data_IF_695453176224
#
_entry.id   IF_695453176224
#
_cell.length_a   1.000
_cell.length_b   1.000
_cell.length_c   1.000
_cell.angle_alpha   90.00
_cell.angle_beta   90.00
_cell.angle_gamma   90.00
#
_symmetry.space_group_name_H-M   'P 1'
#
loop_
_entity.id
_entity.type
_entity.pdbx_description
1 polymer ?
#
# COMPACT_ATOMS: atom_id res chain seq x y z
N UNK A 1 22.31 19.65 -10.02
CA UNK A 1 22.23 19.15 -11.59
C UNK A 1 22.40 18.01 -11.07
N UNK A 2 21.59 16.88 -10.49
CA UNK A 2 21.36 15.71 -9.75
C UNK A 2 20.41 15.11 -9.79
N UNK A 3 19.31 16.18 -10.11
CA UNK A 3 17.67 15.58 -10.25
C UNK A 3 17.17 14.93 -11.25
N UNK A 4 18.46 15.06 -12.56
CA UNK A 4 17.66 14.68 -13.48
C UNK A 4 17.49 13.50 -13.78
N UNK A 5 18.56 12.74 -13.28
CA UNK A 5 19.41 11.47 -13.63
C UNK A 5 17.97 10.33 -13.11
N UNK A 6 17.56 10.37 -11.97
CA UNK A 6 16.66 9.59 -11.12
C UNK A 6 15.73 9.28 -12.31
N UNK A 7 14.80 10.43 -12.73
CA UNK A 7 13.35 10.28 -13.37
C UNK A 7 13.78 9.62 -14.28
N UNK A 8 15.27 9.56 -15.15
CA UNK A 8 15.40 9.20 -16.47
C UNK A 8 15.85 7.48 -16.50
N UNK A 9 16.05 7.00 -15.69
CA UNK A 9 16.25 5.87 -14.87
C UNK A 9 14.91 4.80 -14.85
N UNK A 10 14.12 6.02 -13.67
CA UNK A 10 12.95 5.25 -13.60
C UNK A 10 12.19 5.01 -14.92
N UNK A 11 12.07 6.37 -15.42
CA UNK A 11 10.95 5.91 -17.00
C UNK A 11 11.71 4.98 -17.95
N UNK A 12 12.93 5.03 -18.00
CA UNK A 12 13.35 4.22 -18.80
C UNK A 12 13.30 2.48 -18.30
N UNK A 13 13.08 2.35 -17.12
CA UNK A 13 13.12 0.65 -16.90
C UNK A 13 11.82 0.69 -16.64
N UNK A 14 10.49 1.52 -16.38
CA UNK A 14 9.45 1.28 -16.37
C UNK A 14 8.52 1.45 -18.01
N UNK A 15 9.12 2.15 -19.26
CA UNK A 15 8.65 1.45 -20.38
C UNK A 15 9.81 0.06 -20.91
N UNK A 16 11.08 0.05 -20.61
CA UNK A 16 11.39 -1.37 -20.93
C UNK A 16 10.86 -2.74 -20.31
N UNK A 17 9.79 -2.66 -19.05
CA UNK A 17 9.24 -3.21 -18.77
C UNK A 17 7.81 -3.84 -19.42
N UNK A 18 7.44 -2.59 -19.73
CA UNK A 18 5.91 -2.37 -20.33
C UNK A 18 6.02 -3.22 -22.31
N UNK A 19 7.40 -3.04 -22.56
CA UNK A 19 7.35 -3.25 -24.00
C UNK A 19 8.08 -4.18 -24.60
N UNK A 20 8.60 -4.88 -23.69
CA UNK A 20 8.77 -6.81 -23.95
C UNK A 20 9.39 -7.17 -22.16
N UNK A 21 8.42 -8.08 -22.03
CA UNK A 21 8.90 -8.98 -20.25
C UNK A 21 9.92 -9.90 -20.37
N UNK A 22 10.53 -10.28 -22.01
CA UNK A 22 11.28 -11.59 -22.23
C UNK A 22 12.68 -11.27 -22.28
N UNK A 23 13.24 -9.62 -22.64
CA UNK A 23 14.34 -9.10 -22.47
C UNK A 23 14.90 -8.82 -20.87
N UNK A 24 14.10 -8.86 -19.62
CA UNK A 24 14.46 -8.69 -18.58
C UNK A 24 15.38 -9.24 -18.18
N UNK A 25 15.78 -10.71 -18.99
CA UNK A 25 17.22 -11.94 -18.36
C UNK A 25 18.26 -11.47 -18.91
N UNK A 26 18.62 -10.99 -20.34
CA UNK A 26 19.41 -10.64 -21.07
C UNK A 26 20.20 -9.48 -19.70
N UNK A 27 19.33 -9.04 -19.27
CA UNK A 27 19.92 -7.07 -19.14
C UNK A 27 20.69 -8.21 -17.35
N UNK A 28 20.10 -8.67 -16.98
CA UNK A 28 20.12 -9.42 -15.65
C UNK A 28 21.53 -10.54 -15.52
N UNK A 29 22.21 -10.60 -17.01
CA UNK A 29 23.03 -11.03 -16.92
C UNK A 29 24.78 -10.99 -16.86
N UNK A 30 24.71 -9.45 -16.92
CA UNK A 30 26.04 -8.97 -17.35
C UNK A 30 25.94 -7.86 -15.84
N UNK A 31 25.17 -8.11 -14.64
CA UNK A 31 25.98 -7.41 -13.06
C UNK A 31 26.20 -8.91 -12.46
N UNK A 32 27.25 -8.69 -12.64
CA UNK A 32 28.14 -9.80 -12.03
C UNK A 32 27.83 -9.31 -10.52
N UNK A 33 26.91 -10.03 -9.94
CA UNK A 33 26.39 -9.76 -8.28
C UNK A 33 26.04 -10.85 -7.53
N UNK A 34 27.92 -10.71 -6.35
CA UNK A 34 28.30 -11.50 -5.71
C UNK A 34 26.94 -11.95 -5.02
N UNK A 35 27.70 -13.18 -4.44
CA UNK A 35 26.64 -13.96 -3.00
C UNK A 35 25.72 -12.92 -2.43
N UNK A 36 24.80 -12.25 -2.35
CA UNK A 36 24.15 -11.68 -1.23
C UNK A 36 22.32 -11.44 -1.59
N UNK A 37 21.98 -13.02 -1.52
CA UNK A 37 20.68 -12.92 -1.36
C UNK A 37 20.01 -13.42 -0.45
N UNK A 38 19.71 -12.90 0.80
CA UNK A 38 18.97 -13.22 2.00
C UNK A 38 16.68 -13.16 0.98
N UNK A 39 16.56 -14.22 0.91
CA UNK A 39 15.60 -14.57 0.32
C UNK A 39 14.80 -13.62 -1.19
N UNK A 40 14.95 -14.08 -2.22
CA UNK A 40 14.39 -13.27 -3.63
C UNK A 40 13.08 -12.35 -3.03
N UNK A 41 12.13 -13.60 -2.61
CA UNK A 41 10.65 -12.91 -2.45
C UNK A 41 10.34 -11.80 -1.22
N UNK A 42 11.68 -12.03 -0.55
CA UNK A 42 10.77 -10.70 0.20
C UNK A 42 11.23 -9.10 0.14
N UNK A 43 12.43 -9.49 -0.74
CA UNK A 43 12.46 -8.01 -2.01
C UNK A 43 11.93 -7.08 -3.13
N UNK A 44 11.09 -8.14 -3.66
CA UNK A 44 10.07 -8.07 -4.30
C UNK A 44 9.27 -7.36 -3.31
N UNK A 45 8.33 -7.91 -2.75
CA UNK A 45 7.12 -7.36 -1.63
C UNK A 45 7.73 -6.10 -1.49
N UNK A 46 8.78 -6.23 -0.83
CA UNK A 46 9.06 -4.56 -0.37
C UNK A 46 9.30 -3.28 -1.27
N UNK A 47 9.64 -3.58 -2.85
CA UNK A 47 9.61 -2.77 -3.52
C UNK A 47 8.16 -2.38 -3.88
N UNK A 48 7.09 -3.28 -4.45
CA UNK A 48 5.69 -3.13 -4.87
C UNK A 48 5.63 -2.20 -3.98
N UNK A 49 5.46 -2.61 -2.34
CA UNK A 49 4.59 -2.47 -1.61
C UNK A 49 5.40 -0.74 -1.01
N UNK A 50 6.47 -0.01 -1.58
CA UNK A 50 7.23 0.46 -1.36
C UNK A 50 6.33 1.57 -2.19
N UNK A 51 6.34 0.81 -3.59
CA UNK A 51 5.31 2.08 -4.65
C UNK A 51 4.35 2.30 -4.47
N UNK A 52 3.88 1.14 -4.16
CA UNK A 52 2.54 1.29 -4.15
C UNK A 52 2.15 2.65 -2.77
N UNK A 53 2.93 3.01 -1.91
CA UNK A 53 2.63 3.64 -0.58
C UNK A 53 2.67 4.91 -1.31
N UNK A 54 4.09 5.27 -2.30
CA UNK A 54 4.31 6.14 -2.94
C UNK A 54 3.46 6.94 -3.68
N UNK A 55 2.83 6.18 -4.46
CA UNK A 55 1.97 6.84 -5.53
C UNK A 55 0.66 6.96 -4.61
N UNK A 56 0.13 6.23 -3.78
CA UNK A 56 -1.32 6.31 -3.23
C UNK A 56 -1.18 7.98 -2.65
N UNK A 57 -0.12 7.57 -1.35
CA UNK A 57 0.17 9.11 -0.41
C UNK A 57 0.99 9.55 -0.87
N UNK A 58 2.07 9.52 -2.11
CA UNK A 58 3.05 10.81 -2.12
C UNK A 58 4.25 10.74 -1.25
N UNK A 59 4.48 9.96 -0.35
CA UNK A 59 5.63 9.69 0.57
C UNK A 59 6.79 9.00 0.23
N UNK A 60 7.78 9.45 0.30
CA UNK A 60 9.24 9.33 -0.11
C UNK A 60 9.39 7.93 0.73
N UNK A 61 9.06 6.81 0.02
CA UNK A 61 9.59 5.45 0.71
C UNK A 61 11.10 5.31 0.82
N UNK A 62 11.15 5.02 2.09
CA UNK A 62 13.13 4.61 2.13
C UNK A 62 13.17 3.42 1.81
N UNK A 63 14.66 3.38 1.19
CA UNK A 63 15.21 1.97 0.44
C UNK A 63 15.30 1.42 1.23
N UNK A 64 15.74 0.96 2.98
CA UNK A 64 15.78 0.71 3.53
C UNK A 64 15.19 1.03 4.86
N UNK A 65 14.34 -0.05 5.76
CA UNK A 65 13.76 -0.17 7.08
C UNK A 65 12.34 1.03 7.07
N UNK A 66 11.89 1.43 6.03
CA UNK A 66 10.77 2.10 6.19
C UNK A 66 9.26 1.62 7.19
N UNK A 67 8.90 2.30 8.00
CA UNK A 67 7.88 2.01 8.57
C UNK A 67 6.75 1.66 8.25
N UNK A 68 6.41 2.37 7.16
CA UNK A 68 4.99 2.08 6.42
C UNK A 68 5.49 0.81 5.57
N UNK A 69 6.25 0.97 5.10
CA UNK A 69 6.91 -0.47 4.45
C UNK A 69 6.81 -2.40 4.88
N UNK A 70 7.45 -1.86 6.45
CA UNK A 70 7.13 -2.99 7.33
C UNK A 70 5.79 -3.33 7.98
N UNK A 71 5.13 -2.10 8.13
CA UNK A 71 3.47 -2.44 8.69
C UNK A 71 2.64 -3.10 7.78
N UNK A 72 3.10 -2.69 5.89
CA UNK A 72 2.51 -3.36 5.05
C UNK A 72 3.07 -4.95 4.72
N UNK A 73 3.98 -5.18 5.08
CA UNK A 73 4.68 -6.55 5.43
C UNK A 73 4.02 -7.05 6.51
N UNK A 74 3.55 -6.70 7.43
CA UNK A 74 2.92 -7.29 8.90
C UNK A 74 1.82 -7.37 8.52
N UNK A 75 1.06 -6.82 7.92
CA UNK A 75 0.13 -6.91 7.47
C UNK A 75 -0.75 -7.93 6.70
N UNK A 76 0.13 -7.77 5.47
CA UNK A 76 -0.01 -9.06 4.11
C UNK A 76 0.38 -10.38 5.02
N UNK A 77 1.65 -10.49 6.01
CA UNK A 77 1.46 -11.80 6.99
C UNK A 77 0.50 -12.01 7.63
N UNK A 78 -0.01 -11.60 8.36
CA UNK A 78 -1.29 -11.95 8.96
C UNK A 78 -2.42 -12.01 8.00
N UNK A 79 -2.27 -11.44 7.35
CA UNK A 79 -3.62 -11.69 5.77
C UNK A 79 -3.29 -12.99 5.31
N UNK A 80 -2.17 -13.55 4.99
CA UNK A 80 -2.03 -14.88 4.66
C UNK A 80 -2.20 -15.67 5.78
N UNK A 81 -2.30 -15.79 6.87
CA UNK A 81 -2.50 -16.63 8.41
C UNK A 81 -3.83 -16.63 7.97
N UNK A 82 -4.37 -15.25 7.70
CA UNK A 82 -5.79 -15.40 8.52
C UNK A 82 -6.77 -16.27 7.00
N UNK A 83 -6.16 -15.73 6.09
CA UNK A 83 -6.93 -16.80 4.46
C UNK A 83 -6.24 -18.05 4.46
N UNK A 84 -6.01 -18.49 5.30
CA UNK A 84 -5.20 -20.00 4.75
C UNK A 84 -6.71 -20.73 4.66
N UNK A 85 -7.43 -21.67 3.74
CA UNK A 85 -8.25 -22.45 3.89
C UNK A 85 -8.14 -23.71 4.88
N UNK A 86 -8.98 -23.78 5.60
CA UNK A 86 -9.47 -24.86 7.22
C UNK A 86 -8.74 -24.26 7.83
N UNK A 87 -8.35 -23.75 7.89
CA UNK A 87 -7.65 -23.16 9.10
C UNK A 87 -8.83 -22.37 10.32
N UNK A 88 -10.24 -21.69 9.53
CA UNK A 88 -11.37 -21.24 10.31
C UNK A 88 -12.54 -22.08 9.47
N UNK A 89 -13.07 -22.83 10.32
CA UNK A 89 -14.12 -23.78 10.32
C UNK A 89 -15.53 -22.04 9.46
N UNK A 90 -15.52 -21.15 9.99
CA UNK A 90 -15.89 -19.90 8.90
C UNK A 90 -15.92 -19.76 7.65
N UNK A 91 -15.10 -20.53 6.85
CA UNK A 91 -14.91 -20.37 5.39
C UNK A 91 -16.24 -21.62 4.64
N UNK A 92 -16.83 -22.68 6.33
CA UNK A 92 -17.25 -23.70 5.02
C UNK A 92 -18.77 -23.23 6.12
N UNK A 93 -19.09 -22.08 7.10
CA UNK A 93 -20.45 -22.20 7.85
C UNK A 93 -20.58 -20.89 8.15
N UNK A 94 -21.40 -20.09 7.04
CA UNK A 94 -21.37 -18.36 7.34
C UNK A 94 -22.47 -18.34 8.65
N UNK A 95 -23.13 -19.13 9.49
CA UNK A 95 -23.50 -19.13 10.47
C UNK A 95 -22.48 -18.95 11.89
N UNK A 96 -21.14 -18.66 11.25
CA UNK A 96 -20.57 -18.99 12.43
C UNK A 96 -20.03 -17.66 13.29
N UNK A 97 -20.20 -16.58 12.02
CA UNK A 97 -20.32 -14.68 12.37
C UNK A 97 -21.11 -14.61 14.20
N UNK A 98 -22.20 -15.13 13.88
CA UNK A 98 -23.10 -14.67 15.10
C UNK A 98 -23.01 -15.59 16.11
N UNK A 99 -21.04 -16.05 16.37
CA UNK A 99 -21.28 -17.09 17.35
C UNK A 99 -20.10 -16.19 18.80
N UNK A 100 -20.83 -15.63 19.91
CA UNK A 100 -19.92 -15.25 20.90
C UNK A 100 -18.72 -15.75 21.07
N UNK A 101 -17.64 -14.78 21.54
CA UNK A 101 -16.44 -15.14 21.45
C UNK A 101 -15.74 -15.95 22.66
N UNK A 102 -17.22 -17.01 23.51
CA UNK A 102 -16.47 -17.76 24.57
C UNK A 102 -16.67 -18.75 23.52
N UNK A 103 -17.25 -19.35 22.69
CA UNK A 103 -16.72 -20.37 21.65
C UNK A 103 -15.56 -21.21 21.58
N UNK A 104 -15.48 -22.57 22.01
CA UNK A 104 -14.56 -23.38 21.57
C UNK A 104 -14.18 -23.34 20.09
N UNK A 105 -13.37 -23.03 19.20
CA UNK A 105 -13.05 -22.69 17.87
C UNK A 105 -12.80 -21.15 17.49
N UNK A 106 -13.24 -20.14 18.38
CA UNK A 106 -13.68 -18.75 18.44
C UNK A 106 -12.25 -18.25 17.97
N UNK A 107 -11.17 -18.67 18.16
CA UNK A 107 -9.71 -17.90 17.89
C UNK A 107 -9.44 -17.37 17.01
N UNK A 108 -10.33 -17.74 15.55
CA UNK A 108 -10.57 -16.44 14.50
C UNK A 108 -10.92 -15.17 14.77
N UNK A 109 -11.81 -15.02 15.49
CA UNK A 109 -12.43 -13.32 16.04
C UNK A 109 -11.55 -12.67 16.36
N UNK A 110 -10.49 -13.49 17.27
CA UNK A 110 -9.09 -12.67 17.48
C UNK A 110 -8.16 -12.15 16.48
N UNK A 111 -8.18 -13.52 15.43
CA UNK A 111 -6.87 -13.02 14.61
C UNK A 111 -7.31 -11.84 13.54
N UNK A 112 -9.00 -12.14 13.58
CA UNK A 112 -9.38 -10.80 12.69
C UNK A 112 -9.78 -9.34 13.37
N UNK A 113 -9.57 -9.79 14.59
CA UNK A 113 -9.73 -8.52 15.18
C UNK A 113 -8.01 -7.80 14.91
N UNK A 114 -7.17 -8.36 15.60
CA UNK A 114 -5.79 -7.82 15.70
C UNK A 114 -5.69 -7.78 13.90
N UNK A 115 -5.86 -8.38 12.89
CA UNK A 115 -5.74 -8.00 11.46
C UNK A 115 -6.39 -6.83 11.12
N UNK A 116 -7.46 -6.18 11.43
CA UNK A 116 -8.17 -5.44 11.42
C UNK A 116 -7.39 -4.07 11.77
N UNK A 117 -7.22 -4.52 13.15
CA UNK A 117 -6.15 -3.10 14.11
C UNK A 117 -4.72 -2.91 12.90
N UNK A 118 -4.37 -3.90 12.55
CA UNK A 118 -2.73 -3.67 11.72
C UNK A 118 -3.51 -2.60 10.25
N UNK A 119 -4.25 -3.08 9.42
CA UNK A 119 -4.75 -2.94 8.61
C UNK A 119 -5.27 -1.48 8.77
N UNK A 120 -6.02 -1.05 9.76
CA UNK A 120 -6.81 0.52 10.46
C UNK A 120 -5.68 0.91 10.14
N UNK A 121 -4.59 0.78 10.80
CA UNK A 121 -3.27 1.64 11.08
C UNK A 121 -2.36 2.00 9.68
N UNK A 122 -2.43 0.74 8.73
CA UNK A 122 -1.34 0.93 7.50
C UNK A 122 -2.32 2.15 6.84
N UNK A 123 -3.55 1.97 6.70
CA UNK A 123 -4.58 2.87 6.00
C UNK A 123 -4.09 4.39 6.85
N UNK A 124 -4.60 4.36 7.85
CA UNK A 124 -4.78 5.87 8.97
C UNK A 124 -3.76 6.74 8.78
N UNK A 125 -2.40 6.12 9.20
CA UNK A 125 -1.11 6.95 9.22
C UNK A 125 -0.44 7.47 8.20
N UNK A 126 -0.27 6.47 6.97
CA UNK A 126 -0.07 7.22 5.72
C UNK A 126 -1.09 8.20 5.12
N UNK A 127 -2.06 8.09 5.48
CA UNK A 127 -3.28 9.07 4.94
C UNK A 127 -2.66 10.43 5.87
N UNK A 128 -2.71 9.88 7.28
CA UNK A 128 -2.51 11.15 8.02
C UNK A 128 -1.04 11.76 7.59
N UNK A 129 -0.10 11.86 7.26
CA UNK A 129 0.90 12.34 7.06
C UNK A 129 0.92 12.71 5.84
N UNK A 130 -0.35 11.90 4.92
CA UNK A 130 -0.41 12.63 3.46
C UNK A 130 -1.16 14.15 3.50
N UNK A 131 -1.92 14.44 4.32
CA UNK A 131 -2.81 15.09 4.72
C UNK A 131 -2.10 16.41 5.50
N UNK A 132 -0.99 15.86 6.19
CA UNK A 132 -0.08 17.00 7.37
C UNK A 132 1.31 17.83 6.00
N UNK A 133 1.37 16.93 5.15
CA UNK A 133 1.80 17.06 3.80
C UNK A 133 1.46 18.30 3.32
N UNK A 134 0.03 17.94 2.87
CA UNK A 134 -0.86 18.68 1.88
C UNK A 134 -1.14 20.64 2.77
N UNK A 135 -1.17 20.35 3.90
CA UNK A 135 -1.49 20.89 4.79
C UNK A 135 -0.24 22.26 5.12
N UNK A 136 0.83 21.39 4.87
CA UNK A 136 2.08 22.24 4.84
C UNK A 136 2.56 22.73 3.71
N UNK A 137 1.97 22.83 2.34
CA UNK A 137 2.10 22.90 1.39
C UNK A 137 3.40 22.17 0.75
N UNK A 138 3.86 20.99 1.14
CA UNK A 138 5.27 20.53 0.67
C UNK A 138 4.63 18.73 0.19
N UNK A 139 3.72 18.70 -0.05
CA UNK A 139 2.91 17.19 -0.70
C UNK A 139 2.83 17.18 -1.94
N UNK A 140 3.38 16.06 -2.48
CA UNK A 140 3.54 15.54 -4.05
C UNK A 140 1.93 15.14 -4.76
N UNK A 141 1.96 15.74 -5.62
CA UNK A 141 0.83 15.17 -6.44
C UNK A 141 0.65 13.35 -6.07
N UNK A 142 -0.17 13.39 -5.53
CA UNK A 142 -0.63 11.17 -4.64
C UNK A 142 -2.00 11.52 -5.17
N UNK A 143 -2.70 10.20 -5.34
CA UNK A 143 -4.04 9.60 -5.25
C UNK A 143 -4.53 10.32 -4.41
N UNK A 144 -4.10 10.48 -3.05
CA UNK A 144 -4.91 11.19 -1.93
C UNK A 144 -5.12 12.39 -2.18
N UNK A 145 -4.05 13.50 -2.92
CA UNK A 145 -4.28 14.77 -3.19
C UNK A 145 -5.09 15.03 -3.98
N UNK A 146 -4.89 14.29 -5.01
CA UNK A 146 -6.24 14.56 -6.13
C UNK A 146 -7.95 14.01 -5.80
N UNK A 147 -7.56 13.24 -4.79
CA UNK A 147 -8.95 13.16 -4.13
C UNK A 147 -9.55 14.00 -3.41
N UNK A 148 -9.19 14.28 -2.32
CA UNK A 148 -9.13 15.71 -1.53
C UNK A 148 -9.40 16.57 -2.65
N UNK A 149 -8.23 17.08 -3.37
CA UNK A 149 -8.88 18.40 -4.21
C UNK A 149 -10.41 18.11 -4.97
N UNK A 150 -10.80 16.85 -5.60
CA UNK A 150 -11.62 16.49 -6.38
C UNK A 150 -12.89 16.69 -5.00
N UNK A 151 -12.77 16.45 -3.97
CA UNK A 151 -13.84 16.61 -2.98
C UNK A 151 -14.06 18.22 -2.85
N UNK A 152 -12.81 18.60 -2.70
CA UNK A 152 -13.06 20.20 -2.03
C UNK A 152 -13.53 20.95 -3.35
N UNK A 153 -13.84 20.70 -4.28
CA UNK A 153 -14.13 21.29 -5.62
C UNK A 153 -16.00 20.87 -5.62
N UNK A 154 -16.22 20.00 -5.21
CA UNK A 154 -17.54 19.24 -5.08
C UNK A 154 -18.08 19.75 -4.10
N UNK A 155 -17.49 20.45 -3.10
CA UNK A 155 -18.43 20.88 -2.21
C UNK A 155 -18.27 22.57 -1.88
N UNK A 156 -17.47 22.91 -2.89
CA UNK A 156 -17.37 24.34 -2.89
C UNK A 156 -18.63 24.90 -4.03
N UNK A 157 -18.84 23.65 -5.47
CA UNK A 157 -19.83 23.70 -6.49
C UNK A 157 -21.06 23.70 -5.34
N UNK A 158 -21.51 22.66 -4.66
CA UNK A 158 -22.36 22.63 -3.96
C UNK A 158 -22.57 23.44 -3.13
N UNK A 159 -22.26 24.39 -2.67
CA UNK A 159 -22.32 25.56 -1.88
C UNK A 159 -22.87 26.81 -2.55
N UNK A 160 -22.17 27.07 -3.65
CA UNK A 160 -22.74 28.52 -4.69
C UNK A 160 -23.70 27.98 -5.11
N UNK A 161 -24.37 26.83 -5.43
CA UNK A 161 -25.88 26.37 -6.22
C UNK A 161 -27.06 26.37 -5.09
N UNK A 162 -26.72 26.42 -3.71
CA UNK A 162 -27.58 26.97 -2.97
C UNK A 162 -27.35 28.58 -2.66
N UNK A 163 -26.63 29.10 -3.29
CA UNK A 163 -26.71 30.95 -2.98
C UNK A 163 -27.30 31.82 -3.93
N UNK A 164 -27.59 30.19 -5.17
CA UNK A 164 -27.89 31.20 -6.64
C UNK A 164 -29.31 30.61 -6.97
N UNK A 165 -29.94 29.62 -6.02
CA UNK A 165 -31.66 28.95 -5.71
C UNK A 165 -32.51 30.10 -4.87
N UNK A 166 -32.17 30.73 -4.21
CA UNK A 166 -32.68 31.80 -3.17
C UNK A 166 -32.80 33.23 -3.60
#
# INVERSE_FOLDING_TARGET
MVQSWQLFYVKRFVYDILDSPDSVWDHMHQFELRPFCSSPKLTLRRMITGTAISITYGIEVKPKDDPFVKLAVEVTRSLIDVMVPGKFLVDSLPYLEHIPDWTPGASFKRETKEFKKLTDRLRDEPFQAAVDAMNKGVAQPCLVSQGLQRLAKNVKNSREVKEETH
#
